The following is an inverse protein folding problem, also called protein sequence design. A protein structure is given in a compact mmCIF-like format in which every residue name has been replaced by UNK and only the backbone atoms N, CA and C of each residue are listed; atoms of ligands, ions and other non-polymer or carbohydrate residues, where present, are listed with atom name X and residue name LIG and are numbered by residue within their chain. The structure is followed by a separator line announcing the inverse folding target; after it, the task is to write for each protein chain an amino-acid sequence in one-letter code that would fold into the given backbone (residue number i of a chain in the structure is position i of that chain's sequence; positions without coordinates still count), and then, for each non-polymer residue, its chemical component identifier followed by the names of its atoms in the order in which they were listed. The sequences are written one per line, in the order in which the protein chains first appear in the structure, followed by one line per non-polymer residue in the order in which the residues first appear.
data_IF_154296800395
#
_entry.id   IF_154296800395
#
_cell.length_a   1.000
_cell.length_b   1.000
_cell.length_c   1.000
_cell.angle_alpha   90.00
_cell.angle_beta   90.00
_cell.angle_gamma   90.00
#
_symmetry.space_group_name_H-M   'P 1'
#
loop_
_entity.id
_entity.type
_entity.pdbx_description
1 polymer ?
#
# COMPACT_ATOMS: atom_id res chain seq x y z
N UNK A 1 26.24 6.21 18.23
CA UNK A 1 26.33 4.93 18.93
C UNK A 1 27.82 4.38 18.46
N UNK A 2 28.55 3.68 19.40
CA UNK A 2 29.54 3.02 18.55
C UNK A 2 29.97 2.41 17.09
N UNK A 3 28.85 1.91 16.66
CA UNK A 3 28.44 2.02 15.50
C UNK A 3 28.71 2.82 14.02
N UNK A 4 28.14 3.84 14.19
CA UNK A 4 28.40 5.12 13.19
C UNK A 4 29.62 4.99 12.44
N UNK A 5 30.45 5.18 13.69
CA UNK A 5 32.15 5.75 13.06
C UNK A 5 32.76 3.98 12.52
N UNK A 6 32.20 3.21 12.27
CA UNK A 6 32.84 2.11 12.24
C UNK A 6 32.44 2.19 10.68
N UNK A 7 31.08 2.24 10.54
CA UNK A 7 30.64 2.32 8.80
C UNK A 7 31.54 3.17 7.50
N UNK A 8 32.30 4.63 8.61
CA UNK A 8 32.41 5.39 7.40
C UNK A 8 33.92 5.21 7.26
N UNK A 9 34.61 4.11 8.12
CA UNK A 9 36.41 3.99 8.22
C UNK A 9 36.20 2.80 7.45
N UNK A 10 35.18 2.06 7.16
CA UNK A 10 35.53 0.47 6.60
C UNK A 10 34.52 0.50 5.28
N UNK A 11 33.74 0.75 4.87
CA UNK A 11 32.89 1.15 4.05
C UNK A 11 32.43 -0.38 3.18
N UNK A 12 33.92 -0.58 2.90
CA UNK A 12 33.82 -2.13 1.69
C UNK A 12 33.83 -3.45 2.24
N UNK A 13 34.31 -3.43 4.00
CA UNK A 13 34.62 -4.57 4.19
C UNK A 13 33.51 -5.19 4.51
N UNK A 14 33.57 -6.71 4.35
CA UNK A 14 32.54 -7.78 4.98
C UNK A 14 32.19 -7.27 6.39
N UNK A 15 32.30 -6.89 7.34
CA UNK A 15 32.44 -6.61 8.72
C UNK A 15 31.48 -5.54 8.39
N UNK A 16 31.64 -4.10 7.45
CA UNK A 16 31.31 -3.21 7.70
C UNK A 16 29.73 -3.37 7.16
N UNK A 17 29.67 -4.32 5.80
CA UNK A 17 28.37 -4.62 5.72
C UNK A 17 27.64 -5.05 6.40
N UNK A 18 28.37 -6.21 7.18
CA UNK A 18 27.34 -6.98 8.42
C UNK A 18 26.85 -5.95 9.39
N UNK A 19 27.82 -5.04 10.01
CA UNK A 19 27.40 -4.07 10.58
C UNK A 19 26.28 -2.89 10.52
N UNK A 20 26.27 -2.59 9.43
CA UNK A 20 25.00 -1.38 8.35
C UNK A 20 24.00 -2.29 8.52
N UNK A 21 23.88 -3.63 8.12
CA UNK A 21 22.50 -4.65 8.37
C UNK A 21 22.15 -4.54 9.65
N UNK A 22 22.75 -5.18 10.60
CA UNK A 22 22.97 -4.63 12.24
C UNK A 22 22.68 -3.64 12.59
N UNK A 23 23.04 -2.23 12.63
CA UNK A 23 22.44 -0.76 12.52
C UNK A 23 21.12 -0.20 11.91
N UNK A 24 20.71 -0.94 10.45
CA UNK A 24 19.50 -0.84 9.84
C UNK A 24 18.36 -1.74 10.72
N UNK A 25 19.03 -2.73 11.36
CA UNK A 25 17.26 -3.26 12.47
C UNK A 25 17.28 -2.96 13.21
N UNK A 26 18.81 -2.17 14.18
CA UNK A 26 18.34 -2.04 15.33
C UNK A 26 17.86 -0.34 14.99
N UNK A 27 18.15 0.23 14.29
CA UNK A 27 17.14 1.76 13.68
C UNK A 27 15.61 1.27 13.77
N UNK A 28 15.30 0.34 12.87
CA UNK A 28 13.60 -0.39 12.39
C UNK A 28 13.53 -0.77 13.87
N UNK A 29 13.79 -1.85 14.75
CA UNK A 29 13.10 -1.95 15.48
C UNK A 29 12.79 -0.76 16.88
N UNK A 30 14.00 0.04 16.55
CA UNK A 30 13.39 0.84 17.84
C UNK A 30 13.28 2.13 17.26
N UNK A 31 11.95 1.78 16.09
CA UNK A 31 11.09 2.70 15.45
C UNK A 31 11.75 4.36 14.92
N UNK A 32 13.37 4.05 14.76
CA UNK A 32 14.07 5.56 13.80
C UNK A 32 13.83 5.40 12.92
N UNK A 33 13.00 5.33 11.83
CA UNK A 33 12.30 5.17 10.50
C UNK A 33 13.37 6.12 9.28
N UNK A 34 13.40 7.73 9.94
CA UNK A 34 14.48 8.26 8.91
C UNK A 34 16.15 7.90 8.82
N UNK A 35 16.35 6.66 9.90
CA UNK A 35 17.91 6.33 9.92
C UNK A 35 17.99 5.68 9.48
N UNK A 36 16.86 4.53 9.49
CA UNK A 36 17.16 2.91 8.82
C UNK A 36 16.46 3.06 7.47
N UNK A 37 15.82 4.33 6.85
CA UNK A 37 15.54 4.80 5.36
C UNK A 37 16.77 5.10 4.64
N UNK A 38 17.57 5.71 5.72
CA UNK A 38 19.08 6.65 5.20
C UNK A 38 19.61 5.66 4.54
N UNK A 39 20.19 4.33 6.13
CA UNK A 39 20.63 3.29 5.56
C UNK A 39 20.40 2.08 4.61
N UNK A 40 19.44 2.43 3.91
CA UNK A 40 18.60 1.51 2.65
C UNK A 40 19.79 2.12 1.37
N UNK A 41 20.26 0.67 0.79
CA UNK A 41 20.05 -0.81 1.36
C UNK A 41 21.51 -1.34 2.21
N UNK A 42 20.62 -2.07 2.93
CA UNK A 42 21.70 -2.28 4.00
C UNK A 42 22.75 -3.62 3.75
N UNK A 43 22.78 -3.79 2.71
CA UNK A 43 23.68 -5.14 2.11
C UNK A 43 23.47 -5.08 0.41
N UNK A 44 24.67 -5.73 0.02
CA UNK A 44 23.99 -6.36 -1.29
C UNK A 44 23.25 -7.29 -1.04
N UNK A 45 22.04 -7.10 -2.06
CA UNK A 45 21.06 -8.07 -1.87
C UNK A 45 19.53 -7.80 -1.13
N UNK A 46 19.61 -6.34 -0.57
CA UNK A 46 18.17 -6.64 0.55
C UNK A 46 17.03 -6.08 -0.48
N UNK A 47 17.56 -5.94 -1.68
CA UNK A 47 16.22 -5.73 -2.69
C UNK A 47 15.24 -6.79 -3.25
N UNK A 48 15.99 -7.89 -2.79
CA UNK A 48 15.68 -9.37 -3.63
C UNK A 48 15.47 -10.12 -1.86
N UNK A 49 15.75 -9.77 -1.11
CA UNK A 49 15.32 -9.88 0.47
C UNK A 49 13.92 -9.85 0.53
N UNK A 50 12.62 -10.46 0.62
CA UNK A 50 11.53 -9.65 1.09
C UNK A 50 11.19 -9.30 2.38
N UNK A 51 12.11 -9.97 3.11
CA UNK A 51 12.08 -9.29 4.36
C UNK A 51 12.40 -8.08 4.87
N UNK A 52 13.69 -7.96 4.19
CA UNK A 52 14.42 -6.58 4.03
C UNK A 52 13.64 -5.44 3.59
N UNK A 53 13.12 -5.90 2.33
CA UNK A 53 12.01 -5.04 1.46
C UNK A 53 11.21 -4.69 2.28
N UNK A 54 10.21 -5.76 3.21
CA UNK A 54 9.20 -5.00 3.81
C UNK A 54 9.82 -4.34 5.26
N UNK A 55 10.39 -4.40 5.59
CA UNK A 55 11.20 -3.06 6.72
C UNK A 55 11.30 -1.97 6.46
N UNK A 56 11.89 -2.14 4.89
CA UNK A 56 12.04 -0.68 4.51
C UNK A 56 10.48 0.12 4.12
N UNK A 57 10.15 -0.67 2.74
CA UNK A 57 8.07 -0.62 2.82
C UNK A 57 7.28 -0.09 4.09
N UNK A 58 7.53 -0.75 5.07
CA UNK A 58 7.52 -0.22 6.38
C UNK A 58 7.92 0.97 6.76
N UNK A 59 9.11 1.08 6.84
CA UNK A 59 9.56 2.83 7.19
C UNK A 59 9.21 3.52 6.37
N UNK A 60 9.37 3.11 5.25
CA UNK A 60 8.30 4.21 4.40
C UNK A 60 7.07 5.37 4.42
N UNK A 61 6.21 3.89 4.92
CA UNK A 61 4.76 3.79 5.63
C UNK A 61 4.82 5.13 6.29
N UNK A 62 5.64 4.85 7.43
CA UNK A 62 5.20 5.40 8.29
C UNK A 62 5.97 6.85 8.32
N UNK A 63 6.66 6.87 7.67
CA UNK A 63 7.46 8.38 7.16
C UNK A 63 5.97 9.20 6.29
N UNK A 64 5.29 8.66 5.56
CA UNK A 64 4.29 9.01 4.76
C UNK A 64 4.64 9.29 3.47
N UNK A 65 5.60 8.45 2.83
CA UNK A 65 6.31 8.43 1.48
C UNK A 65 5.68 7.49 0.30
N UNK A 66 4.43 7.77 0.31
CA UNK A 66 3.06 7.28 -0.41
C UNK A 66 3.80 7.33 -2.07
N UNK A 67 4.59 8.14 -2.49
CA UNK A 67 4.69 7.71 -3.92
C UNK A 67 5.96 6.72 -4.20
N UNK A 68 7.13 6.49 -2.64
CA UNK A 68 7.34 5.14 -3.08
C UNK A 68 7.04 3.92 -2.84
N UNK A 69 6.25 4.14 -2.06
CA UNK A 69 4.85 2.68 -1.56
C UNK A 69 4.42 1.81 -2.92
N UNK A 70 4.24 2.48 -4.19
CA UNK A 70 3.52 2.04 -5.34
C UNK A 70 4.66 1.00 -5.88
N UNK A 71 6.16 1.59 -6.01
CA UNK A 71 7.23 1.18 -6.25
C UNK A 71 7.65 -0.34 -5.87
N UNK A 72 7.46 0.14 -4.40
CA UNK A 72 8.20 -1.01 -3.31
C UNK A 72 7.03 -1.98 -3.50
N UNK A 73 5.44 -1.52 -3.55
CA UNK A 73 4.64 -2.70 -3.21
C UNK A 73 4.41 -3.37 -4.99
N UNK A 74 5.00 -2.89 -5.64
CA UNK A 74 5.22 -3.84 -7.15
C UNK A 74 6.43 -4.75 -6.98
N UNK A 75 7.57 -4.04 -6.32
CA UNK A 75 8.50 -5.23 -5.93
C UNK A 75 8.42 -6.07 -5.20
N UNK A 76 7.67 -5.84 -3.69
CA UNK A 76 7.38 -7.08 -3.25
C UNK A 76 6.55 -8.02 -3.88
N UNK A 77 5.44 -7.88 -4.59
CA UNK A 77 4.89 -8.56 -5.34
C UNK A 77 5.37 -9.38 -6.20
N UNK A 78 6.06 -8.56 -6.78
CA UNK A 78 7.31 -9.61 -7.80
C UNK A 78 8.08 -10.73 -7.00
N UNK A 79 8.97 -10.35 -5.91
CA UNK A 79 8.89 -11.18 -5.37
C UNK A 79 8.12 -12.29 -4.35
N UNK A 80 7.27 -12.21 -4.02
CA UNK A 80 6.26 -12.87 -3.49
C UNK A 80 5.02 -12.13 -3.74
N UNK A 81 3.79 -13.06 -4.82
CA UNK A 81 2.58 -12.27 -5.27
C UNK A 81 1.24 -12.63 -3.94
N UNK A 82 1.91 -13.24 -2.93
CA UNK A 82 1.11 -12.81 -1.47
C UNK A 82 1.72 -12.22 -0.43
N UNK A 83 2.63 -11.34 -0.98
CA UNK A 83 2.82 -10.58 0.67
C UNK A 83 1.64 -9.43 0.99
N UNK A 84 1.24 -10.03 2.38
CA UNK A 84 0.43 -9.60 2.60
C UNK A 84 0.27 -7.71 2.68
N UNK A 85 1.64 -7.23 3.11
CA UNK A 85 1.64 -5.76 2.99
C UNK A 85 1.33 -4.58 1.98
N UNK A 86 1.79 -5.82 1.20
CA UNK A 86 1.86 -5.22 -0.74
C UNK A 86 0.72 -4.96 -1.10
N UNK A 87 0.09 -6.38 -0.63
CA UNK A 87 -1.32 -6.56 -1.22
C UNK A 87 -2.83 -5.55 -0.93
N UNK A 88 -2.44 -5.43 0.46
CA UNK A 88 -3.06 -4.36 1.54
C UNK A 88 -2.80 -2.93 0.85
N UNK A 89 -1.52 -2.62 0.64
CA UNK A 89 -0.83 -1.14 0.00
C UNK A 89 -2.20 -0.76 -1.49
N UNK A 90 -1.64 -2.49 -2.32
CA UNK A 90 -2.40 -2.38 -3.38
C UNK A 90 -3.81 -2.11 -3.75
N UNK A 91 -4.56 -2.60 -2.82
CA UNK A 91 -6.32 -2.75 -2.55
C UNK A 91 -6.42 -1.50 -1.96
N UNK A 92 -5.86 -0.59 -1.32
CA UNK A 92 -5.91 0.48 -0.99
C UNK A 92 -5.58 1.26 -2.03
N UNK A 93 -4.49 1.63 -2.20
CA UNK A 93 -4.62 2.18 -3.63
C UNK A 93 -5.90 2.29 -4.41
N UNK A 94 -6.11 0.93 -5.05
CA UNK A 94 -7.21 1.06 -5.92
C UNK A 94 -8.44 1.32 -5.64
N UNK A 95 -8.28 1.26 -4.21
CA UNK A 95 -10.17 1.71 -3.64
C UNK A 95 -10.23 3.55 -3.75
N UNK A 96 -8.95 4.14 -3.47
CA UNK A 96 -8.63 5.97 -3.13
C UNK A 96 -8.84 6.13 -4.61
N UNK A 97 -8.22 5.30 -5.58
CA UNK A 97 -8.10 5.46 -7.13
C UNK A 97 -9.37 5.70 -7.63
N UNK A 98 -10.65 4.62 -6.91
CA UNK A 98 -11.86 3.89 -7.63
C UNK A 98 -12.70 5.80 -6.97
N UNK A 99 -12.71 6.02 -5.86
CA UNK A 99 -13.29 6.97 -4.74
C UNK A 99 -13.23 8.29 -5.35
N UNK A 100 -11.77 8.51 -5.62
CA UNK A 100 -10.88 9.63 -6.15
C UNK A 100 -12.07 10.27 -7.43
N UNK A 101 -11.99 9.00 -8.45
CA UNK A 101 -12.52 9.38 -9.60
C UNK A 101 -13.88 9.50 -9.37
N UNK A 102 -14.79 9.00 -8.83
CA UNK A 102 -16.29 9.01 -8.47
C UNK A 102 -16.24 10.06 -8.06
N UNK A 103 -15.92 10.76 -6.78
CA UNK A 103 -16.07 11.81 -6.60
C UNK A 103 -15.71 12.77 -7.40
N UNK A 104 -15.19 12.88 -8.49
CA UNK A 104 -14.46 13.83 -9.52
C UNK A 104 -15.47 14.21 -10.14
N UNK A 105 -15.94 12.76 -10.89
CA UNK A 105 -17.03 13.36 -11.95
C UNK A 105 -18.39 13.46 -11.97
N UNK A 106 -18.82 13.08 -10.49
CA UNK A 106 -19.74 13.61 -9.78
C UNK A 106 -19.62 15.37 -9.73
N UNK A 107 -18.64 15.43 -9.18
CA UNK A 107 -18.72 17.12 -9.17
C UNK A 107 -18.83 17.92 -9.99
N UNK A 108 -17.28 17.34 -11.60
CA UNK A 108 -17.50 18.14 -12.86
C UNK A 108 -19.01 18.51 -13.27
N UNK A 109 -19.68 17.23 -12.86
CA UNK A 109 -21.12 16.91 -13.53
C UNK A 109 -22.15 17.93 -13.10
N UNK A 110 -21.86 18.00 -11.47
CA UNK A 110 -22.90 18.59 -10.86
C UNK A 110 -22.45 20.25 -11.04
N UNK A 111 -21.19 20.56 -11.19
CA UNK A 111 -20.96 22.18 -11.81
C UNK A 111 -21.55 22.36 -13.05
N UNK A 112 -21.49 21.52 -13.86
CA UNK A 112 -22.09 21.97 -15.27
C UNK A 112 -22.85 20.67 -16.26
N UNK A 113 -23.69 20.95 -15.27
CA UNK A 113 -24.86 19.73 -15.77
C UNK A 113 -25.17 19.54 -17.50
N UNK A 114 -24.27 19.72 -18.64
CA UNK A 114 -24.28 19.08 -19.73
C UNK A 114 -24.70 17.80 -20.35
N UNK A 115 -25.17 17.59 -21.77
CA UNK A 115 -25.00 16.08 -22.03
C UNK A 115 -24.21 15.46 -22.32
N UNK A 116 -23.23 16.55 -22.79
CA UNK A 116 -21.57 16.23 -22.72
C UNK A 116 -21.17 15.72 -21.45
N UNK A 117 -21.30 16.59 -20.34
CA UNK A 117 -20.55 16.27 -19.49
C UNK A 117 -21.09 15.21 -18.58
N UNK A 118 -22.53 14.76 -18.82
CA UNK A 118 -23.48 13.24 -18.38
C UNK A 118 -22.42 12.38 -18.98
N UNK A 119 -22.26 12.34 -20.31
CA UNK A 119 -21.74 11.46 -20.64
C UNK A 119 -20.26 10.88 -20.24
N UNK A 120 -19.41 12.34 -20.00
CA UNK A 120 -17.71 11.32 -19.33
C UNK A 120 -18.20 11.44 -18.10
N UNK A 121 -19.09 12.05 -17.11
CA UNK A 121 -19.22 10.83 -16.06
C UNK A 121 -19.43 9.75 -16.16
N UNK A 122 -20.67 8.96 -17.23
CA UNK A 122 -20.86 7.86 -17.47
C UNK A 122 -19.47 6.78 -17.41
N UNK A 123 -18.92 7.64 -18.45
CA UNK A 123 -17.31 7.05 -18.74
C UNK A 123 -16.24 6.79 -17.29
N UNK A 124 -15.96 7.82 -16.36
CA UNK A 124 -15.71 7.71 -15.45
C UNK A 124 -16.35 7.20 -14.43
N UNK A 125 -17.42 7.08 -14.38
CA UNK A 125 -17.80 6.16 -13.34
C UNK A 125 -17.39 4.44 -13.50
N UNK A 126 -17.29 4.13 -14.55
CA UNK A 126 -17.36 2.90 -15.26
C UNK A 126 -15.43 2.66 -14.80
N UNK A 127 -14.84 3.75 -15.56
CA UNK A 127 -13.32 3.71 -14.74
C UNK A 127 -13.34 3.30 -13.10
N UNK A 128 -13.91 3.93 -12.24
CA UNK A 128 -14.23 3.61 -11.05
C UNK A 128 -14.40 2.51 -10.52
N UNK A 129 -15.84 1.95 -11.41
CA UNK A 129 -15.73 0.83 -10.97
C UNK A 129 -15.07 -0.57 -11.16
N UNK A 130 -13.93 -0.06 -12.32
CA UNK A 130 -13.16 -1.02 -13.03
C UNK A 130 -11.89 -0.82 -11.31
N UNK A 131 -11.43 -0.07 -10.89
CA UNK A 131 -10.79 0.34 -9.70
C UNK A 131 -11.15 -0.50 -8.77
N UNK A 132 -12.86 -0.33 -8.30
CA UNK A 132 -13.02 -1.04 -7.78
C UNK A 132 -13.21 -2.39 -7.12
N UNK A 133 -13.77 -3.04 -8.45
CA UNK A 133 -13.45 -4.35 -8.70
C UNK A 133 -12.32 -5.27 -8.27
N UNK A 134 -10.91 -4.34 -8.45
CA UNK A 134 -9.85 -4.89 -9.17
C UNK A 134 -9.16 -5.02 -7.06
N UNK A 135 -9.61 -3.89 -6.42
CA UNK A 135 -9.60 -3.80 -5.13
C UNK A 135 -10.27 -4.72 -4.48
N UNK A 136 -11.71 -5.08 -4.58
CA UNK A 136 -12.63 -5.87 -3.86
C UNK A 136 -12.07 -6.90 -4.09
N UNK A 137 -11.37 -7.56 -5.35
CA UNK A 137 -10.83 -8.87 -5.39
C UNK A 137 -9.71 -9.10 -4.76
N UNK A 138 -8.93 -8.16 -4.48
CA UNK A 138 -7.94 -8.52 -3.47
C UNK A 138 -8.03 -8.14 -1.89
N UNK A 139 -8.68 -7.64 -1.63
CA UNK A 139 -9.52 -7.79 -0.04
C UNK A 139 -10.30 -8.79 0.36
N UNK A 140 -10.88 -9.25 -0.91
CA UNK A 140 -11.53 -11.03 -0.56
C UNK A 140 -10.75 -11.94 -0.40
N UNK A 141 -9.84 -11.71 -1.20
CA UNK A 141 -8.28 -12.85 -0.80
C UNK A 141 -7.63 -12.17 0.13
N UNK A 142 -7.48 -11.42 0.90
CA UNK A 142 -6.92 -10.66 2.08
C UNK A 142 -8.02 -11.82 3.60
N UNK A 143 -9.44 -10.97 3.21
CA UNK A 143 -10.78 -11.28 4.22
C UNK A 143 -10.81 -13.16 4.09
N UNK A 144 -10.75 -13.66 3.10
CA UNK A 144 -10.48 -14.80 3.77
C UNK A 144 -9.10 -16.02 4.01
N UNK A 145 -8.26 -15.21 4.07
CA UNK A 145 -6.82 -15.10 4.80
C UNK A 145 -7.04 -15.05 6.22
N UNK A 146 -7.30 -14.26 6.66
CA UNK A 146 -7.07 -13.36 8.03
C UNK A 146 -8.53 -11.94 7.92
N UNK A 147 -9.46 -12.64 8.92
CA UNK A 147 -10.64 -11.57 8.83
C UNK A 147 -10.93 -10.39 10.01
N UNK A 148 -9.64 -9.54 9.20
CA UNK A 148 -9.66 -8.05 9.26
C UNK A 148 -10.91 -7.37 9.32
N UNK A 149 -11.55 -6.32 10.31
CA UNK A 149 -12.39 -5.77 10.22
C UNK A 149 -11.82 -4.59 9.41
N UNK A 150 -10.98 -4.12 9.07
CA UNK A 150 -10.99 -2.80 8.32
C UNK A 150 -11.27 -3.52 6.53
N UNK A 151 -10.80 -4.74 6.15
CA UNK A 151 -10.89 -5.37 4.78
C UNK A 151 -12.42 -5.09 4.77
N UNK A 152 -13.12 -6.01 6.12
CA UNK A 152 -14.30 -6.00 5.64
C UNK A 152 -15.32 -4.63 5.14
N UNK A 153 -14.92 -3.44 6.18
CA UNK A 153 -15.21 -1.72 5.93
C UNK A 153 -14.85 -1.33 4.44
N UNK A 154 -13.27 -1.68 4.14
CA UNK A 154 -13.60 -1.65 2.56
C UNK A 154 -14.76 -2.29 1.53
N UNK A 155 -14.64 -3.84 1.76
CA UNK A 155 -15.66 -4.47 0.92
C UNK A 155 -17.08 -3.79 1.23
N UNK A 156 -17.72 -3.62 2.24
CA UNK A 156 -18.96 -2.75 2.22
C UNK A 156 -19.33 -1.69 2.03
N UNK A 157 -17.69 -0.78 1.65
CA UNK A 157 -18.31 0.77 0.90
C UNK A 157 -18.26 0.11 -0.32
N UNK A 158 -17.08 -0.68 -0.56
CA UNK A 158 -17.19 -1.05 -2.07
C UNK A 158 -18.71 -1.55 -2.80
N UNK A 159 -19.14 -2.46 -2.02
CA UNK A 159 -20.35 -2.89 -2.63
C UNK A 159 -21.69 -1.74 -2.25
N UNK A 160 -21.41 -0.93 -1.61
CA UNK A 160 -22.46 0.31 -1.37
C UNK A 160 -22.26 1.00 -2.51
N UNK A 161 -21.06 1.49 -3.53
CA UNK A 161 -20.68 1.84 -4.47
C UNK A 161 -21.37 1.20 -5.87
N UNK A 162 -21.53 -0.02 -5.82
CA UNK A 162 -22.19 -0.94 -6.99
C UNK A 162 -23.81 -1.30 -6.63
N UNK A 163 -24.08 -0.69 -5.48
CA UNK A 163 -25.76 -0.92 -5.31
C UNK A 163 -26.09 -2.06 -4.80
N UNK A 164 -24.98 -3.05 -4.26
CA UNK A 164 -25.55 -4.33 -3.45
C UNK A 164 -25.71 -3.91 -2.29
N UNK A 165 -27.04 -4.17 -1.78
CA UNK A 165 -26.86 -3.28 -0.41
C UNK A 165 -26.88 -4.78 0.89
N UNK A 166 -26.65 -5.74 0.36
CA UNK A 166 -27.47 -7.25 0.90
C UNK A 166 -26.17 -7.43 0.82
N UNK A 167 -24.50 -7.21 0.43
CA UNK A 167 -23.08 -7.46 0.59
C UNK A 167 -22.94 -6.49 1.34
N UNK A 168 -22.93 -5.02 0.92
CA UNK A 168 -22.53 -4.20 1.71
C UNK A 168 -23.13 -4.07 3.28
N UNK A 169 -24.42 -4.45 3.89
CA UNK A 169 -24.52 -5.03 4.98
C UNK A 169 -24.57 -6.14 5.61
N UNK A 170 -23.89 -7.00 4.93
CA UNK A 170 -23.31 -8.09 6.21
C UNK A 170 -21.80 -7.44 5.94
N UNK A 171 -21.09 -7.07 5.05
CA UNK A 171 -19.94 -6.25 5.61
C UNK A 171 -19.61 -5.51 6.93
N UNK A 172 -20.51 -4.63 6.38
CA UNK A 172 -20.10 -3.59 7.70
C UNK A 172 -20.76 -4.29 8.72
N UNK A 173 -21.84 -4.95 9.16
CA UNK A 173 -21.70 -6.23 10.79
C UNK A 173 -20.67 -6.44 10.86
N UNK A 174 -19.56 -7.13 9.88
CA UNK A 174 -18.21 -7.90 9.93
C UNK A 174 -17.20 -7.07 10.27
N UNK A 175 -17.28 -5.45 10.57
CA UNK A 175 -16.39 -4.77 10.32
C UNK A 175 -17.01 -4.12 11.83
N UNK A 176 -17.67 -4.36 12.17
CA UNK A 176 -18.16 -4.06 13.72
C UNK A 176 -17.48 -4.47 14.69
#
# INVERSE_FOLDING_TARGET
GMLEPLIDLFAESEQAKAEKLRLYQIYFETEQWEKATVLWPPNTGAAQDESLLNTYFTAQKKLGNDEQLDELSAELLALNPENKAALEWKAIALYNKGEDRYQKELQEYENNKTNRQYKIMLAGLDASTKSFKQSLKIFEKLYGRETDKRYALYMANIYARFGDESNAKRYQKLSQ
#
